data_IF_860471006731
#
_entry.id   IF_860471006731
#
_cell.length_a   1.000
_cell.length_b   1.000
_cell.length_c   1.000
_cell.angle_alpha   90.00
_cell.angle_beta   90.00
_cell.angle_gamma   90.00
#
_symmetry.space_group_name_H-M   'P 1'
#
loop_
_entity.id
_entity.type
_entity.pdbx_description
1 polymer ?
#
# COMPACT_ATOMS: atom_id res chain seq x y z
N UNK A 1 9.08 7.81 -23.94
CA UNK A 1 7.92 9.12 -23.32
C UNK A 1 7.72 9.03 -22.05
N UNK A 2 7.99 10.26 -21.07
CA UNK A 2 7.51 9.95 -19.44
C UNK A 2 6.10 10.22 -19.14
N UNK A 3 5.76 9.20 -18.48
CA UNK A 3 3.98 9.20 -18.07
C UNK A 3 3.55 10.36 -17.34
N UNK A 4 4.19 11.02 -16.79
CA UNK A 4 4.00 11.96 -15.97
C UNK A 4 2.92 13.12 -17.07
N UNK A 5 1.95 13.73 -16.48
CA UNK A 5 1.14 14.70 -17.14
C UNK A 5 0.00 15.25 -16.11
N UNK A 6 0.64 16.93 -15.81
CA UNK A 6 0.11 17.57 -14.87
C UNK A 6 -1.32 18.37 -15.55
N UNK A 7 -2.61 17.90 -14.82
CA UNK A 7 -3.77 18.81 -15.91
C UNK A 7 -3.57 20.39 -15.67
N UNK A 8 -3.93 20.88 -16.85
CA UNK A 8 -3.99 21.98 -17.53
C UNK A 8 -4.44 23.23 -16.25
N UNK A 9 -5.51 22.84 -15.27
CA UNK A 9 -6.10 23.72 -14.48
C UNK A 9 -5.35 23.40 -13.29
N UNK A 10 -4.37 22.91 -12.88
CA UNK A 10 -3.66 22.45 -11.94
C UNK A 10 -2.83 23.79 -11.07
N UNK A 11 -3.14 23.94 -9.45
CA UNK A 11 -2.52 25.07 -9.24
C UNK A 11 -2.53 24.26 -7.79
N UNK A 12 -0.97 24.51 -7.28
CA UNK A 12 -0.60 24.29 -6.03
C UNK A 12 -1.21 25.09 -4.90
N UNK A 13 -1.93 24.24 -3.93
CA UNK A 13 -2.74 25.23 -3.10
C UNK A 13 -1.86 25.86 -1.58
N UNK A 14 -0.99 24.96 -1.84
CA UNK A 14 0.26 25.54 -0.38
C UNK A 14 1.59 25.54 -0.87
N UNK A 15 1.99 26.75 -0.97
CA UNK A 15 3.09 27.33 -0.68
C UNK A 15 4.54 25.97 -0.66
N UNK A 16 6.00 25.90 -1.09
CA UNK A 16 6.75 24.69 -0.37
C UNK A 16 6.77 24.31 0.88
N UNK A 17 6.95 25.87 1.26
CA UNK A 17 7.39 26.05 3.03
C UNK A 17 6.38 25.31 3.81
N UNK A 18 4.66 25.12 3.35
CA UNK A 18 3.67 24.86 4.34
C UNK A 18 3.35 23.56 3.74
N UNK A 19 3.86 23.13 2.30
CA UNK A 19 3.57 22.11 2.21
C UNK A 19 4.75 20.61 2.75
N UNK A 20 5.70 21.41 3.05
CA UNK A 20 6.61 20.56 4.00
C UNK A 20 5.94 20.39 5.83
N UNK A 21 5.54 21.86 6.18
CA UNK A 21 4.71 21.77 7.77
C UNK A 21 3.99 21.04 6.98
N UNK A 22 2.63 20.82 6.61
CA UNK A 22 1.56 19.83 6.49
C UNK A 22 1.86 18.51 6.29
N UNK A 23 2.59 17.76 5.30
CA UNK A 23 3.83 16.75 5.58
C UNK A 23 3.84 16.55 6.92
N UNK A 24 4.63 16.79 7.64
CA UNK A 24 4.88 16.31 8.58
C UNK A 24 4.07 16.34 9.87
N UNK A 25 2.97 17.38 9.69
CA UNK A 25 1.83 17.35 10.48
C UNK A 25 0.76 15.95 10.01
N UNK A 26 0.80 15.71 8.57
CA UNK A 26 0.11 14.71 8.10
C UNK A 26 0.53 13.45 8.77
N UNK A 27 2.26 12.88 8.78
CA UNK A 27 2.46 12.29 9.14
C UNK A 27 2.53 11.77 10.71
N UNK A 28 2.37 12.55 11.31
CA UNK A 28 1.96 12.63 12.98
C UNK A 28 0.74 12.05 13.55
N UNK A 29 -0.26 12.92 12.77
CA UNK A 29 -1.64 12.85 13.21
C UNK A 29 -2.28 11.59 12.92
N UNK A 30 -1.74 11.33 11.02
CA UNK A 30 -2.34 10.01 10.47
C UNK A 30 -1.90 8.67 11.59
N UNK A 31 -0.76 8.59 11.73
CA UNK A 31 0.11 7.26 12.73
C UNK A 31 -0.59 7.39 14.07
N UNK A 32 -0.69 8.09 15.10
CA UNK A 32 -1.37 8.57 16.12
C UNK A 32 -2.93 8.32 16.03
N UNK A 33 -3.76 8.33 15.14
CA UNK A 33 -4.98 7.63 14.90
C UNK A 33 -5.30 6.04 14.46
N UNK A 34 -4.09 6.22 13.16
CA UNK A 34 -4.16 4.36 12.94
C UNK A 34 -4.00 3.71 13.85
N UNK A 35 -3.15 4.04 14.98
CA UNK A 35 -2.32 3.53 15.89
C UNK A 35 -3.24 3.45 17.15
N UNK A 36 -4.46 4.53 17.23
CA UNK A 36 -5.27 4.33 18.12
C UNK A 36 -6.39 3.18 17.92
N UNK A 37 -7.25 3.50 16.32
CA UNK A 37 -8.02 2.34 15.71
C UNK A 37 -7.45 1.35 15.60
N UNK A 38 -6.53 0.88 15.23
CA UNK A 38 -6.24 -0.47 15.10
C UNK A 38 -5.28 -1.38 16.41
N UNK A 39 -5.24 -0.37 17.69
CA UNK A 39 -4.05 -1.05 18.41
C UNK A 39 -3.03 -1.34 17.85
N UNK A 40 -2.60 -0.40 17.72
CA UNK A 40 -0.73 -0.27 17.14
C UNK A 40 0.44 -0.06 17.91
N UNK A 41 1.42 -0.98 18.08
CA UNK A 41 2.70 -0.38 18.67
C UNK A 41 3.49 0.11 17.54
N UNK A 42 4.40 0.84 17.62
CA UNK A 42 5.29 1.42 16.65
C UNK A 42 6.64 0.61 17.46
N UNK A 43 7.30 0.09 16.19
CA UNK A 43 8.95 -0.25 16.28
C UNK A 43 9.66 -0.79 15.36
N UNK A 44 10.62 -0.75 15.64
CA UNK A 44 11.88 -0.53 14.16
C UNK A 44 11.56 -1.84 13.10
N UNK A 45 12.22 -1.47 11.86
CA UNK A 45 11.78 -2.68 11.30
C UNK A 45 13.24 -2.29 10.25
N UNK A 46 13.92 -3.49 9.61
CA UNK A 46 15.14 -3.76 8.68
C UNK A 46 14.40 -2.65 7.68
N UNK A 47 15.74 -2.27 7.00
CA UNK A 47 15.56 -1.41 5.86
C UNK A 47 16.05 -2.68 4.46
N UNK A 48 17.23 -3.79 5.43
CA UNK A 48 17.77 -4.90 4.59
C UNK A 48 17.49 -5.89 5.18
N UNK A 49 17.25 -7.53 4.27
CA UNK A 49 17.01 -8.86 4.31
C UNK A 49 18.42 -9.60 4.22
N UNK A 50 18.89 -10.39 4.57
CA UNK A 50 19.55 -11.54 3.84
C UNK A 50 18.47 -12.26 2.48
N UNK A 51 19.52 -12.21 1.79
CA UNK A 51 19.04 -13.36 0.34
C UNK A 51 18.71 -14.36 0.59
N UNK A 52 17.64 -14.96 0.34
CA UNK A 52 17.41 -16.37 0.61
C UNK A 52 16.58 -16.65 1.90
N UNK A 53 16.45 -15.41 3.32
CA UNK A 53 15.67 -15.42 4.07
C UNK A 53 13.86 -15.97 3.91
N UNK A 54 13.40 -15.53 2.47
CA UNK A 54 11.90 -15.98 2.44
C UNK A 54 10.89 -14.49 3.12
N UNK A 55 12.01 -13.62 3.53
CA UNK A 55 11.23 -12.28 4.39
C UNK A 55 10.79 -10.96 3.14
N UNK A 56 11.73 -11.07 2.19
CA UNK A 56 11.46 -9.92 1.22
C UNK A 56 10.49 -10.41 0.37
N UNK A 57 10.07 -9.30 -0.61
CA UNK A 57 9.31 -9.82 -1.12
C UNK A 57 9.40 -9.36 -2.97
N UNK A 58 8.93 -10.69 -3.42
CA UNK A 58 9.03 -10.78 -5.58
C UNK A 58 7.84 -9.54 -5.79
N UNK A 59 7.16 -8.98 -5.44
CA UNK A 59 6.03 -8.58 -6.04
C UNK A 59 5.37 -9.25 -6.84
N UNK A 60 5.39 -9.08 -7.58
CA UNK A 60 4.68 -9.67 -8.94
C UNK A 60 5.93 -10.84 -9.62
N UNK A 61 7.21 -10.97 -9.24
CA UNK A 61 7.99 -12.01 -8.92
C UNK A 61 8.75 -11.53 -10.77
N UNK A 62 9.05 -10.24 -11.31
CA UNK A 62 9.65 -9.63 -11.94
C UNK A 62 10.79 -8.78 -11.50
N UNK A 63 10.56 -8.36 -10.54
CA UNK A 63 11.22 -6.88 -10.16
C UNK A 63 12.17 -7.40 -9.13
N UNK A 64 13.54 -6.62 -9.52
CA UNK A 64 14.97 -6.56 -9.13
C UNK A 64 15.17 -6.51 -8.09
N UNK A 65 15.39 -6.84 -6.70
CA UNK A 65 16.15 -5.94 -5.75
C UNK A 65 17.21 -5.63 -5.87
N UNK A 66 17.28 -4.66 -5.25
CA UNK A 66 18.87 -3.52 -4.62
C UNK A 66 19.57 -4.58 -3.77
N UNK A 67 20.31 -4.91 -4.39
CA UNK A 67 20.82 -5.77 -3.52
C UNK A 67 22.74 -5.61 -2.94
N UNK A 68 23.60 -5.69 -1.95
CA UNK A 68 24.56 -5.62 -1.83
C UNK A 68 25.22 -6.66 -0.74
N UNK A 69 26.81 -6.59 -1.26
CA UNK A 69 27.53 -7.78 -0.67
C UNK A 69 27.75 -6.99 1.37
N UNK A 70 27.76 -8.14 2.39
CA UNK A 70 28.04 -7.64 3.13
C UNK A 70 29.21 -8.64 4.00
N UNK A 71 30.19 -7.87 4.04
CA UNK A 71 31.93 -8.77 4.26
C UNK A 71 31.52 -9.26 5.48
N UNK A 72 31.14 -8.93 6.73
CA UNK A 72 31.24 -9.77 7.80
C UNK A 72 30.79 -10.68 8.05
N UNK A 73 29.36 -11.22 6.74
CA UNK A 73 28.53 -12.07 7.16
C UNK A 73 28.62 -13.27 5.93
N UNK A 74 29.56 -12.99 4.88
CA UNK A 74 29.48 -13.54 3.73
C UNK A 74 28.83 -14.10 2.92
N UNK A 75 27.78 -13.01 2.68
CA UNK A 75 26.52 -13.45 2.35
C UNK A 75 26.21 -12.18 1.77
N UNK A 76 25.14 -11.95 0.78
CA UNK A 76 24.17 -10.71 0.45
C UNK A 76 22.73 -10.16 0.81
N UNK A 77 22.74 -9.11 0.69
CA UNK A 77 22.04 -8.53 1.33
C UNK A 77 21.19 -7.43 0.49
N UNK A 78 19.60 -7.64 0.59
CA UNK A 78 18.39 -7.01 -0.47
C UNK A 78 17.98 -6.03 0.65
N UNK A 79 17.80 -4.14 -0.24
CA UNK A 79 17.07 -3.53 0.15
C UNK A 79 15.33 -4.21 0.29
N UNK A 80 14.11 -4.15 1.32
CA UNK A 80 13.45 -4.32 1.34
C UNK A 80 12.22 -3.89 0.22
N UNK A 81 11.96 -4.98 -0.37
CA UNK A 81 10.23 -4.33 -1.29
C UNK A 81 9.29 -4.36 -0.54
N UNK A 82 8.74 -4.81 0.51
CA UNK A 82 8.35 -4.55 1.05
C UNK A 82 8.08 -6.06 2.44
N UNK A 83 7.26 -5.04 3.93
CA UNK A 83 7.90 -5.61 4.98
C UNK A 83 6.60 -6.84 5.22
N UNK A 84 5.85 -6.84 4.68
CA UNK A 84 4.39 -8.40 4.83
C UNK A 84 4.89 -9.11 5.71
N UNK A 85 5.87 -10.18 5.00
CA UNK A 85 6.56 -11.03 5.92
C UNK A 85 7.04 -10.91 7.26
N UNK A 86 8.27 -10.12 6.96
CA UNK A 86 8.46 -9.71 7.92
C UNK A 86 7.86 -9.22 9.37
N UNK A 87 6.73 -8.43 9.23
CA UNK A 87 5.80 -8.04 10.13
C UNK A 87 5.38 -9.20 10.83
N UNK A 88 4.91 -10.41 10.20
CA UNK A 88 4.51 -11.25 10.59
C UNK A 88 4.83 -12.07 11.41
N UNK A 89 6.45 -12.60 11.41
CA UNK A 89 7.49 -12.72 12.01
C UNK A 89 8.00 -12.03 12.89
N UNK A 90 7.90 -10.35 13.37
CA UNK A 90 8.23 -9.94 14.11
C UNK A 90 7.49 -9.69 15.13
N UNK A 91 5.54 -10.05 14.83
CA UNK A 91 4.76 -10.07 15.91
C UNK A 91 5.16 -10.89 17.08
N UNK A 92 5.32 -12.62 15.88
CA UNK A 92 5.72 -13.35 16.77
C UNK A 92 6.91 -13.72 17.92
N UNK A 93 8.36 -12.84 17.42
CA UNK A 93 9.41 -12.80 18.17
C UNK A 93 9.08 -11.89 19.11
N UNK A 94 8.30 -10.72 19.40
CA UNK A 94 7.90 -9.95 20.30
C UNK A 94 6.86 -10.38 20.96
N UNK A 95 6.31 -11.72 20.83
CA UNK A 95 5.27 -12.02 21.76
C UNK A 95 4.11 -11.39 21.90
N UNK A 96 3.50 -10.90 20.64
CA UNK A 96 2.05 -10.03 20.28
C UNK A 96 0.92 -11.06 20.34
N UNK A 97 -0.06 -10.71 21.15
CA UNK A 97 -0.97 -11.26 21.32
C UNK A 97 -1.95 -10.90 20.78
N UNK A 98 -2.94 -11.83 20.35
CA UNK A 98 -4.68 -11.38 19.74
C UNK A 98 -5.20 -9.76 19.82
N UNK A 99 -5.70 -9.22 18.96
CA UNK A 99 -5.93 -7.90 18.95
C UNK A 99 -4.74 -6.82 19.34
N UNK A 100 -3.58 -7.37 19.68
CA UNK A 100 -2.52 -6.25 19.55
C UNK A 100 -1.68 -6.19 18.37
N UNK A 101 -1.36 -5.30 18.01
CA UNK A 101 -0.50 -4.90 16.08
C UNK A 101 0.69 -4.66 16.48
N UNK A 102 1.84 -3.78 15.54
CA UNK A 102 2.76 -3.24 15.28
C UNK A 102 2.54 -2.26 14.08
N UNK A 103 3.20 -1.45 13.80
CA UNK A 103 3.15 -0.20 13.19
C UNK A 103 4.55 -0.46 12.79
N UNK A 104 5.15 0.31 11.50
CA UNK A 104 6.50 0.67 11.34
C UNK A 104 6.70 1.54 10.42
N UNK A 105 7.78 2.01 10.07
CA UNK A 105 8.21 2.68 8.00
C UNK A 105 8.48 1.96 7.96
N UNK A 106 8.21 1.64 6.49
CA UNK A 106 8.61 0.59 5.38
C UNK A 106 9.56 1.42 4.38
N UNK A 107 10.63 1.77 4.02
CA UNK A 107 11.30 2.23 2.66
C UNK A 107 12.06 1.07 2.05
N UNK A 108 11.51 1.35 0.75
CA UNK A 108 11.32 0.14 -0.84
C UNK A 108 11.99 1.28 -1.16
N UNK A 109 13.20 0.21 -2.13
CA UNK A 109 13.95 0.86 -3.04
C UNK A 109 12.79 -0.09 -4.91
N UNK A 110 11.96 0.10 -5.35
CA UNK A 110 11.70 -0.62 -6.24
C UNK A 110 12.15 0.16 -7.97
N UNK A 111 13.24 -0.30 -8.18
CA UNK A 111 14.52 0.19 -8.85
C UNK A 111 14.18 -0.12 -10.47
N UNK A 112 12.81 -0.70 -10.45
CA UNK A 112 12.61 -1.34 -11.94
C UNK A 112 11.03 -0.16 -12.49
N UNK A 113 10.25 0.39 -10.82
CA UNK A 113 9.51 1.09 -11.47
C UNK A 113 8.98 1.63 -12.37
N UNK A 114 8.28 2.35 -13.09
CA UNK A 114 7.82 3.17 -14.22
C UNK A 114 7.24 4.19 -14.03
N UNK A 115 8.42 5.78 -13.74
CA UNK A 115 7.91 6.26 -13.28
C UNK A 115 6.71 7.07 -13.88
N UNK A 116 5.59 7.73 -13.13
CA UNK A 116 4.85 9.00 -13.60
C UNK A 116 4.30 9.45 -12.37
N UNK A 117 2.97 10.03 -12.37
CA UNK A 117 2.33 10.75 -11.16
C UNK A 117 2.05 10.30 -10.34
N UNK A 118 2.20 9.19 -9.99
CA UNK A 118 1.41 8.61 -8.67
C UNK A 118 2.79 7.39 -8.13
N UNK A 119 3.57 7.33 -9.28
CA UNK A 119 5.01 5.92 -8.88
C UNK A 119 5.95 6.64 -9.40
N UNK A 120 7.48 5.97 -7.96
CA UNK A 120 8.28 6.80 -7.64
C UNK A 120 9.13 5.19 -7.40
N UNK A 121 10.91 5.90 -7.40
CA UNK A 121 11.25 4.33 -7.09
C UNK A 121 11.58 3.93 -5.62
N UNK A 122 11.32 5.27 -5.08
CA UNK A 122 11.31 5.16 -3.26
C UNK A 122 10.28 5.21 -3.19
N UNK A 123 9.60 4.04 -2.23
CA UNK A 123 8.03 3.68 -2.05
C UNK A 123 8.39 3.87 -0.21
N UNK A 124 7.50 4.53 0.38
CA UNK A 124 7.11 5.03 2.19
C UNK A 124 5.82 4.44 1.94
N UNK A 125 5.78 4.08 3.27
CA UNK A 125 4.47 3.23 3.66
C UNK A 125 4.80 3.33 5.78
N UNK A 126 3.56 3.23 6.17
CA UNK A 126 3.18 2.75 7.23
C UNK A 126 2.75 1.49 6.89
N UNK A 127 3.50 0.44 7.44
CA UNK A 127 3.46 -0.81 7.26
C UNK A 127 2.86 -1.54 8.97
N UNK A 128 1.75 -2.00 8.59
CA UNK A 128 1.00 -2.31 9.74
C UNK A 128 0.96 -3.89 9.72
N UNK A 129 0.72 -4.59 11.21
CA UNK A 129 0.15 -6.20 10.98
C UNK A 129 -0.50 -6.18 12.19
N UNK A 130 -1.51 -6.98 12.33
CA UNK A 130 -2.06 -7.45 13.87
C UNK A 130 -2.59 -8.48 13.67
N UNK A 131 -2.35 -9.42 15.37
CA UNK A 131 -2.49 -10.60 15.49
C UNK A 131 -4.03 -11.00 15.53
N UNK A 132 -4.50 -11.53 14.62
CA UNK A 132 -5.74 -11.86 14.70
C UNK A 132 -6.32 -13.76 15.42
N UNK A 133 -7.39 -13.69 15.44
CA UNK A 133 -8.07 -15.40 16.01
C UNK A 133 -8.84 -16.03 14.42
N UNK A 134 -8.79 -17.11 14.97
CA UNK A 134 -9.54 -17.31 13.46
C UNK A 134 -10.89 -17.44 12.79
N UNK A 135 -11.71 -17.00 14.45
CA UNK A 135 -12.61 -16.49 14.01
C UNK A 135 -12.81 -15.38 13.29
N UNK A 136 -11.94 -14.58 13.23
CA UNK A 136 -11.89 -12.89 12.22
C UNK A 136 -11.69 -13.07 11.11
N UNK A 137 -11.17 -14.47 10.52
CA UNK A 137 -10.65 -14.61 9.50
C UNK A 137 -12.09 -14.72 8.52
N UNK A 138 -12.68 -13.51 8.15
CA UNK A 138 -13.80 -13.27 7.45
C UNK A 138 -14.12 -11.61 6.57
N UNK A 139 -14.71 -11.84 5.94
CA UNK A 139 -14.89 -10.54 4.91
C UNK A 139 -15.65 -9.32 5.93
N UNK A 140 -16.37 -9.41 6.52
CA UNK A 140 -16.79 -8.49 7.87
C UNK A 140 -15.94 -8.08 8.60
N UNK A 141 -14.88 -8.34 9.09
CA UNK A 141 -13.56 -8.30 10.13
C UNK A 141 -13.12 -7.58 9.01
N UNK A 142 -12.28 -7.92 8.06
CA UNK A 142 -11.86 -7.14 6.77
C UNK A 142 -12.25 -5.55 6.74
N UNK A 143 -13.83 -5.80 6.19
CA UNK A 143 -14.75 -4.75 5.87
C UNK A 143 -14.52 -3.60 7.11
N UNK A 144 -14.79 -4.18 8.36
CA UNK A 144 -14.33 -3.38 9.72
C UNK A 144 -13.20 -2.75 9.87
N UNK A 145 -12.11 -2.97 9.71
CA UNK A 145 -10.80 -3.16 9.46
C UNK A 145 -10.52 -1.63 8.38
N UNK A 146 -10.95 -1.53 7.16
CA UNK A 146 -10.74 -0.81 6.60
C UNK A 146 -11.46 0.23 6.61
N UNK A 147 -12.83 0.33 6.95
CA UNK A 147 -13.89 1.66 7.47
C UNK A 147 -13.09 1.96 8.81
N UNK A 148 -12.12 1.57 9.71
CA UNK A 148 -11.11 2.09 10.74
C UNK A 148 -9.93 2.93 9.87
N UNK A 149 -9.72 2.44 8.96
CA UNK A 149 -8.91 3.02 8.37
C UNK A 149 -9.06 4.32 7.37
N UNK A 150 -10.14 4.47 6.42
CA UNK A 150 -10.69 5.44 6.33
C UNK A 150 -11.44 6.48 6.92
N UNK A 151 -11.90 6.34 8.30
CA UNK A 151 -11.62 7.10 9.25
C UNK A 151 -11.06 7.66 9.81
N UNK A 152 -9.56 6.90 9.92
CA UNK A 152 -8.43 7.81 10.22
C UNK A 152 -7.85 8.57 9.20
N UNK A 153 -7.65 8.36 8.06
CA UNK A 153 -7.60 9.00 7.11
C UNK A 153 -8.96 10.22 6.40
N UNK A 154 -9.87 10.06 7.16
CA UNK A 154 -11.01 11.50 6.77
C UNK A 154 -10.86 12.35 8.00
N UNK A 155 -10.59 11.45 9.44
CA UNK A 155 -10.14 12.47 10.53
C UNK A 155 -9.32 13.16 10.12
N UNK A 156 -7.93 12.81 9.60
CA UNK A 156 -6.67 13.40 9.88
C UNK A 156 -6.91 15.01 8.86
N UNK A 157 -7.40 14.45 7.38
CA UNK A 157 -7.97 15.73 6.56
C UNK A 157 -8.81 16.72 7.40
N UNK A 158 -9.30 16.09 7.95
CA UNK A 158 -10.40 17.24 8.74
C UNK A 158 -9.56 18.13 9.61
N UNK A 159 -8.80 17.50 10.42
CA UNK A 159 -7.98 18.34 11.23
C UNK A 159 -6.57 19.37 10.29
N UNK A 160 -6.47 18.40 9.39
CA UNK A 160 -5.96 19.26 8.24
C UNK A 160 -6.12 20.57 7.85
N UNK A 161 -7.21 21.06 7.10
CA UNK A 161 -8.34 21.63 6.92
C UNK A 161 -8.48 22.62 7.92
N UNK A 162 -8.38 22.31 9.58
CA UNK A 162 -8.53 23.62 10.32
C UNK A 162 -7.04 23.88 10.24
N UNK A 163 -5.86 23.22 10.44
CA UNK A 163 -4.49 24.27 9.67
C UNK A 163 -4.21 25.03 8.84
N UNK A 164 -4.48 24.48 8.04
CA UNK A 164 -4.87 25.12 6.72
C UNK A 164 -5.90 25.15 5.86
N UNK A 165 -6.73 26.27 6.18
CA UNK A 165 -8.03 26.27 5.59
C UNK A 165 -7.91 26.69 3.55
N UNK A 166 -6.82 26.87 3.12
CA UNK A 166 -6.34 26.79 1.61
C UNK A 166 -7.49 25.33 0.97
N UNK A 167 -6.78 23.90 2.17
CA UNK A 167 -7.20 22.67 1.37
C UNK A 167 -8.93 22.21 1.93
N UNK A 168 -10.03 23.22 2.26
CA UNK A 168 -11.27 23.18 2.58
C UNK A 168 -11.82 23.04 1.52
N UNK A 169 -11.71 22.45 0.05
CA UNK A 169 -12.04 22.09 -1.25
C UNK A 169 -11.62 20.61 -1.19
N UNK A 170 -10.57 20.12 -0.69
CA UNK A 170 -10.56 18.85 -0.44
C UNK A 170 -11.12 18.10 0.47
N UNK A 171 -12.23 17.04 0.09
CA UNK A 171 -13.47 16.37 0.90
C UNK A 171 -13.26 14.94 -0.05
N UNK A 172 -13.01 13.81 1.46
CA UNK A 172 -13.25 12.56 1.11
C UNK A 172 -14.65 12.05 1.38
N UNK A 173 -14.50 10.99 1.27
CA UNK A 173 -16.33 10.13 1.17
C UNK A 173 -15.62 9.05 2.45
N UNK A 174 -16.35 9.86 3.59
CA UNK A 174 -15.87 8.86 4.99
C UNK A 174 -16.49 7.26 4.99
N UNK A 175 -17.41 7.19 4.17
CA UNK A 175 -18.30 5.71 4.23
C UNK A 175 -17.56 4.74 2.63
N UNK A 176 -16.95 3.76 3.09
CA UNK A 176 -15.98 3.47 1.92
C UNK A 176 -17.20 2.46 1.18
N UNK A 177 -17.19 2.37 -0.37
CA UNK A 177 -18.22 1.09 -0.92
C UNK A 177 -17.63 -0.40 -1.09
N UNK A 178 -17.81 -1.24 -0.75
CA UNK A 178 -17.35 -2.54 -1.11
C UNK A 178 -17.38 -3.26 -2.37
N UNK A 179 -16.63 -3.46 -3.17
CA UNK A 179 -17.28 -4.66 -4.21
C UNK A 179 -15.92 -5.51 -4.64
N UNK A 180 -16.35 -6.82 -5.23
CA UNK A 180 -15.42 -7.20 -5.57
C UNK A 180 -14.54 -7.31 -6.70
N UNK A 181 -13.42 -7.86 -6.76
CA UNK A 181 -13.05 -7.90 -8.48
C UNK A 181 -14.05 -8.58 -9.55
N UNK A 182 -14.73 -9.45 -9.35
CA UNK A 182 -15.47 -9.94 -9.80
C UNK A 182 -16.75 -9.53 -10.25
N UNK A 183 -17.22 -8.53 -9.34
CA UNK A 183 -18.43 -7.58 -9.15
C UNK A 183 -17.96 -6.51 -10.25
N UNK A 184 -17.46 -6.19 -9.80
CA UNK A 184 -16.20 -5.29 -10.91
C UNK A 184 -16.69 -4.83 -12.36
N UNK A 185 -15.57 -6.74 -12.98
CA UNK A 185 -15.71 -7.16 -13.93
C UNK A 185 -17.25 -7.48 -14.78
N UNK A 186 -18.55 -7.92 -13.65
CA UNK A 186 -19.17 -8.14 -14.38
C UNK A 186 -20.36 -6.74 -14.29
N UNK A 187 -19.86 -5.76 -13.67
CA UNK A 187 -20.52 -4.08 -13.69
C UNK A 187 -20.09 -3.64 -14.96
N UNK A 188 -18.54 -3.98 -15.14
CA UNK A 188 -17.66 -2.75 -16.53
C UNK A 188 -16.92 -4.14 -17.03
N UNK A 189 -17.48 -4.64 -18.25
CA UNK A 189 -17.15 -6.08 -18.52
C UNK A 189 -15.91 -5.55 -20.24
N UNK A 190 -16.51 -4.51 -20.50
CA UNK A 190 -15.72 -3.88 -21.66
C UNK A 190 -14.57 -3.19 -21.36
N UNK A 191 -14.11 -2.78 -20.05
CA UNK A 191 -13.56 -2.00 -19.40
C UNK A 191 -11.97 -2.90 -18.63
N UNK A 192 -10.78 -1.98 -19.09
CA UNK A 192 -9.74 -2.89 -18.30
C UNK A 192 -9.88 -2.70 -17.03
N UNK A 193 -8.98 -3.59 -16.27
CA UNK A 193 -8.98 -3.47 -14.23
C UNK A 193 -8.99 -2.10 -14.56
N UNK A 194 -8.37 -1.21 -14.56
CA UNK A 194 -7.83 -0.05 -14.12
C UNK A 194 -8.51 0.84 -14.44
N UNK A 195 -8.96 1.03 -15.71
CA UNK A 195 -10.41 1.61 -15.85
C UNK A 195 -11.79 1.78 -15.46
N UNK A 196 -11.80 0.05 -14.85
CA UNK A 196 -13.24 -0.63 -13.67
C UNK A 196 -13.38 0.57 -12.49
N UNK A 197 -11.58 0.60 -11.86
CA UNK A 197 -11.16 1.55 -11.00
C UNK A 197 -11.39 3.25 -11.02
N UNK A 198 -11.41 2.95 -11.86
CA UNK A 198 -11.05 4.40 -12.19
C UNK A 198 -12.53 4.76 -12.33
N UNK A 199 -13.82 4.25 -12.92
CA UNK A 199 -15.16 4.44 -13.11
C UNK A 199 -15.94 4.50 -12.22
N UNK A 200 -15.32 3.28 -11.27
CA UNK A 200 -16.18 2.55 -10.29
C UNK A 200 -15.63 3.63 -9.06
N UNK A 201 -14.29 4.29 -8.71
CA UNK A 201 -13.89 5.24 -7.74
C UNK A 201 -14.65 6.62 -7.56
N UNK A 202 -14.59 6.80 -9.21
CA UNK A 202 -15.21 8.51 -9.58
C UNK A 202 -16.80 7.92 -8.98
N UNK A 203 -17.59 7.19 -9.03
CA UNK A 203 -19.19 7.25 -8.83
C UNK A 203 -18.85 7.44 -7.28
N UNK A 204 -18.10 6.46 -6.62
CA UNK A 204 -18.20 6.23 -5.03
C UNK A 204 -17.55 7.40 -4.15
N UNK A 205 -16.15 7.70 -4.41
CA UNK A 205 -15.34 8.60 -4.01
C UNK A 205 -14.29 7.74 -2.89
N UNK A 206 -14.67 6.58 -2.03
CA UNK A 206 -13.68 6.31 -1.05
C UNK A 206 -14.51 4.20 -1.81
N UNK A 207 -13.21 3.78 -2.01
CA UNK A 207 -13.69 2.20 -2.64
C UNK A 207 -12.94 1.31 -1.92
N UNK A 208 -13.52 -0.29 -1.35
CA UNK A 208 -12.71 -1.08 -1.08
C UNK A 208 -12.92 -2.32 -2.17
N UNK A 209 -11.54 -2.53 -2.96
CA UNK A 209 -11.80 -3.50 -3.89
C UNK A 209 -11.61 -4.65 -3.57
N UNK A 210 -12.13 -6.16 -3.29
CA UNK A 210 -12.05 -7.21 -2.55
C UNK A 210 -11.25 -8.05 -3.54
N UNK A 211 -10.59 -9.49 -2.98
CA UNK A 211 -10.81 -10.65 -3.61
C UNK A 211 -9.70 -10.63 -4.53
N UNK A 212 -8.42 -9.76 -4.31
CA UNK A 212 -7.64 -9.54 -5.53
C UNK A 212 -6.62 -10.71 -5.96
N UNK A 213 -6.47 -11.24 -7.05
CA UNK A 213 -5.27 -11.84 -6.80
C UNK A 213 -5.09 -13.33 -7.76
N UNK A 214 -6.73 -13.73 -7.42
CA UNK A 214 -7.20 -14.73 -8.55
C UNK A 214 -7.56 -14.65 -10.01
N UNK A 215 -8.09 -15.45 -10.90
CA UNK A 215 -8.63 -15.64 -12.48
C UNK A 215 -10.14 -15.34 -12.04
N UNK A 216 -10.34 -14.38 -12.86
CA UNK A 216 -11.89 -14.04 -12.93
C UNK A 216 -12.40 -14.61 -13.93
N UNK A 217 -13.50 -14.89 -13.89
CA UNK A 217 -14.55 -15.60 -15.20
C UNK A 217 -14.23 -15.44 -16.56
N UNK A 218 -13.65 -14.14 -16.70
CA UNK A 218 -13.23 -13.87 -17.91
C UNK A 218 -11.66 -14.03 -18.57
N UNK A 219 -10.99 -15.33 -17.47
CA UNK A 219 -9.92 -15.93 -17.13
C UNK A 219 -8.47 -14.97 -16.98
N UNK A 220 -8.56 -14.02 -17.24
CA UNK A 220 -7.60 -12.75 -16.76
C UNK A 220 -7.54 -12.34 -15.12
N UNK A 221 -6.90 -11.87 -14.62
CA UNK A 221 -6.74 -11.08 -13.26
C UNK A 221 -7.45 -9.93 -13.38
N UNK A 222 -7.74 -9.09 -12.14
CA UNK A 222 -7.84 -7.94 -11.63
C UNK A 222 -6.39 -7.43 -11.51
N UNK A 223 -5.57 -7.42 -10.98
CA UNK A 223 -4.19 -6.75 -10.49
C UNK A 223 -3.31 -8.37 -10.03
N UNK A 224 -2.27 -8.32 -10.00
CA UNK A 224 -1.06 -9.30 -9.59
C UNK A 224 -0.93 -9.09 -7.51
N UNK A 225 -0.77 -10.39 -7.17
CA UNK A 225 -0.36 -10.25 -5.85
C UNK A 225 0.27 -11.38 -5.81
N UNK A 226 1.30 -11.19 -4.93
CA UNK A 226 2.23 -12.23 -4.11
C UNK A 226 1.16 -13.31 -3.61
N UNK A 227 1.62 -14.52 -3.50
CA UNK A 227 0.87 -15.97 -3.36
C UNK A 227 1.01 -16.17 -1.83
N UNK A 228 1.84 -15.58 -0.73
CA UNK A 228 2.86 -15.99 -0.21
C UNK A 228 2.63 -14.39 1.37
N UNK A 229 1.60 -14.16 1.15
CA UNK A 229 1.15 -12.90 2.24
C UNK A 229 -0.10 -12.72 2.19
N UNK A 230 -0.77 -12.55 1.25
CA UNK A 230 -2.88 -12.14 1.30
C UNK A 230 -3.64 -13.20 1.06
N UNK A 231 -4.57 -13.49 1.93
CA UNK A 231 -4.92 -14.76 1.39
C UNK A 231 -5.88 -13.75 -0.04
N UNK A 232 -6.19 -13.96 -0.82
CA UNK A 232 -6.66 -13.93 -2.34
C UNK A 232 -8.29 -13.60 -1.85
N UNK A 233 -8.58 -14.31 -0.78
CA UNK A 233 -10.33 -14.30 -0.93
C UNK A 233 -10.38 -13.67 0.09
N UNK A 234 -9.63 -12.43 0.90
CA UNK A 234 -10.00 -12.47 2.34
C UNK A 234 -8.73 -10.63 2.27
N UNK A 235 -8.32 -10.48 1.38
CA UNK A 235 -7.80 -8.82 0.47
C UNK A 235 -8.42 -7.75 -0.06
N UNK A 236 -8.59 -6.78 0.27
CA UNK A 236 -8.59 -5.72 -0.52
C UNK A 236 -7.60 -4.34 -0.67
N UNK A 237 -7.43 -3.68 -2.14
CA UNK A 237 -7.48 -2.19 -2.06
C UNK A 237 -8.16 -0.94 -1.75
N UNK A 238 -7.60 -0.23 -1.18
CA UNK A 238 -8.48 0.78 -0.82
C UNK A 238 -8.27 2.38 -1.69
N UNK A 239 -9.20 2.38 -2.27
CA UNK A 239 -9.00 3.71 -3.75
C UNK A 239 -9.51 4.68 -2.99
N UNK A 240 -8.89 6.30 -3.53
CA UNK A 240 -9.72 7.43 -3.14
C UNK A 240 -9.71 7.83 -4.43
N UNK A 241 -11.03 8.87 -4.45
CA UNK A 241 -10.97 9.73 -5.73
C UNK A 241 -9.76 10.83 -5.45
N UNK A 242 -8.81 10.79 -6.36
CA UNK A 242 -8.00 11.97 -6.64
C UNK A 242 -8.61 13.05 -7.95
N UNK A 243 -9.32 14.50 -7.24
CA UNK A 243 -9.76 14.96 -7.70
C UNK A 243 -8.87 15.74 -9.00
N UNK A 244 -7.59 15.99 -8.05
CA UNK A 244 -6.57 16.96 -9.01
C UNK A 244 -6.51 16.12 -10.52
N UNK A 245 -5.78 14.62 -10.24
CA UNK A 245 -5.77 13.88 -11.40
C UNK A 245 -7.02 13.37 -12.29
N UNK A 246 -7.99 13.55 -11.47
CA UNK A 246 -9.05 12.70 -11.99
C UNK A 246 -8.96 11.33 -12.00
N UNK A 247 -8.68 10.72 -11.24
CA UNK A 247 -8.17 9.21 -11.21
C UNK A 247 -8.67 8.60 -10.05
N UNK A 248 -8.67 7.62 -9.93
CA UNK A 248 -8.45 6.37 -8.51
C UNK A 248 -7.23 6.67 -8.20
N UNK A 249 -6.91 7.16 -6.67
CA UNK A 249 -5.81 6.67 -6.25
C UNK A 249 -5.26 5.58 -4.98
N UNK A 250 -5.34 4.11 -5.41
CA UNK A 250 -4.47 3.40 -4.36
C UNK A 250 -4.30 3.70 -2.74
N UNK A 251 -4.34 3.99 -2.21
CA UNK A 251 -3.88 4.58 -0.94
C UNK A 251 -3.20 2.78 0.22
N UNK A 252 -4.01 1.98 -0.13
CA UNK A 252 -3.58 1.22 1.05
C UNK A 252 -4.01 0.10 0.06
N UNK A 253 -2.82 -1.03 -0.16
CA UNK A 253 -3.34 -2.42 0.40
C UNK A 253 -3.23 -3.52 1.62
N UNK A 254 -4.02 -3.99 1.54
CA UNK A 254 -4.11 -4.60 2.98
C UNK A 254 -4.64 -6.29 2.66
N UNK A 255 -5.05 -7.20 3.21
CA UNK A 255 -5.52 -8.23 3.71
C UNK A 255 -5.03 -8.90 5.18
N UNK A 256 -6.40 -10.28 5.16
CA UNK A 256 -5.81 -11.16 6.28
C UNK A 256 -5.27 -12.15 5.35
N UNK A 257 -4.02 -12.46 6.35
CA UNK A 257 -3.17 -13.04 5.95
C UNK A 257 -3.31 -14.69 5.66
N UNK A 258 -2.24 -15.28 4.48
CA UNK A 258 -2.67 -16.59 4.71
C UNK A 258 -2.97 -17.76 5.51
N UNK A 259 -3.34 -18.79 5.92
CA UNK A 259 -2.97 -19.82 6.53
C UNK A 259 -2.00 -20.74 5.93
N UNK A 260 -1.79 -21.59 6.57
CA UNK A 260 -1.35 -22.88 5.71
C UNK A 260 -1.60 -23.87 4.34
N UNK A 261 -2.82 -23.93 4.39
CA UNK A 261 -3.56 -24.01 3.81
C UNK A 261 -4.16 -23.14 2.13
N UNK A 262 -3.61 -22.03 2.67
CA UNK A 262 -3.88 -20.77 1.88
C UNK A 262 -3.35 -20.57 0.65
N UNK A 263 -1.92 -20.57 1.81
CA UNK A 263 -0.58 -20.27 1.10
C UNK A 263 -0.33 -21.84 0.54
N UNK A 264 -0.51 -22.72 0.51
CA UNK A 264 -0.37 -23.66 -0.28
C UNK A 264 -1.10 -23.75 -1.55
N UNK A 265 -2.31 -23.66 -1.52
CA UNK A 265 -3.34 -23.12 -2.67
C UNK A 265 -2.69 -22.13 -3.53
N UNK A 266 -1.68 -21.21 -2.77
CA UNK A 266 -1.57 -20.28 -3.72
C UNK A 266 -0.15 -19.84 -4.28
N UNK A 267 0.62 -20.99 -3.80
CA UNK A 267 1.93 -21.06 -4.35
C UNK A 267 1.78 -21.95 -5.61
N UNK A 268 0.49 -22.84 -5.21
CA UNK A 268 0.89 -23.77 -6.43
C UNK A 268 -0.25 -23.40 -8.04
N UNK A 269 -1.06 -22.05 -7.56
CA UNK A 269 -1.82 -21.50 -8.60
C UNK A 269 -0.82 -20.34 -8.96
N UNK A 270 -0.29 -20.48 -8.31
CA UNK A 270 1.48 -19.21 -8.74
C UNK A 270 2.37 -20.13 -9.44
N UNK A 271 2.74 -21.40 -9.57
CA UNK A 271 3.49 -22.04 -9.82
C UNK A 271 5.00 -21.80 -9.25
N UNK A 272 5.05 -21.28 -8.12
CA UNK A 272 6.14 -21.42 -7.54
C UNK A 272 6.21 -21.84 -6.44
N UNK A 273 5.55 -23.42 -6.41
CA UNK A 273 5.39 -24.08 -5.03
C UNK A 273 6.35 -24.45 -4.06
N UNK A 274 8.23 -24.30 -4.67
CA UNK A 274 9.54 -24.34 -4.37
C UNK A 274 9.61 -23.30 -2.93
N UNK A 275 9.05 -22.02 -3.11
CA UNK A 275 8.64 -21.15 -1.87
C UNK A 275 8.68 -22.04 -0.85
N UNK A 276 7.69 -22.59 -0.57
CA UNK A 276 7.40 -23.38 0.84
C UNK A 276 8.89 -23.75 1.17
N UNK A 277 9.98 -24.30 1.07
CA UNK A 277 11.08 -24.62 1.36
C UNK A 277 11.67 -23.46 2.05
N UNK A 278 11.27 -22.52 1.86
CA UNK A 278 11.80 -21.12 2.42
C UNK A 278 11.84 -20.99 3.84
N UNK A 279 13.02 -20.04 4.65
CA UNK A 279 12.74 -20.12 6.20
C UNK A 279 11.64 -19.70 6.72
N UNK A 280 10.99 -18.63 6.25
CA UNK A 280 9.97 -18.11 6.97
C UNK A 280 8.73 -19.09 6.04
N UNK A 281 8.57 -19.32 5.10
CA UNK A 281 7.34 -20.56 4.88
C UNK A 281 7.36 -21.86 5.47
N UNK A 282 8.86 -22.01 5.74
CA UNK A 282 8.30 -23.72 6.64
C UNK A 282 7.83 -22.97 8.29
N UNK A 283 8.39 -21.84 8.64
CA UNK A 283 7.34 -21.39 9.72
C UNK A 283 6.25 -21.24 10.12
N UNK A 284 5.45 -20.62 9.05
CA UNK A 284 4.48 -20.77 8.74
C UNK A 284 3.39 -22.09 8.54
N UNK A 285 4.10 -23.16 7.42
CA UNK A 285 3.36 -24.41 7.09
C UNK A 285 3.41 -24.98 8.64
N UNK A 286 4.46 -24.77 9.70
CA UNK A 286 4.38 -25.54 10.61
C UNK A 286 3.50 -24.89 11.79
N UNK A 287 3.14 -23.87 11.51
CA UNK A 287 1.76 -23.08 12.47
C UNK A 287 2.72 -22.67 13.80
N UNK A 288 4.22 -21.81 13.40
CA UNK A 288 4.69 -21.19 14.35
C UNK A 288 4.31 -19.66 13.99
N UNK A 289 3.36 -19.34 13.09
CA UNK A 289 3.83 -18.07 13.36
C UNK A 289 2.18 -17.76 13.76
N UNK A 290 1.86 -16.58 14.70
CA UNK A 290 0.58 -16.28 14.62
C UNK A 290 -0.73 -15.55 13.34
N UNK A 291 -1.69 -16.07 13.41
CA UNK A 291 -2.90 -15.86 12.11
C UNK A 291 -2.88 -14.09 12.22
N UNK A 292 -2.61 -13.51 11.06
CA UNK A 292 -2.18 -12.27 11.47
C UNK A 292 -3.28 -11.46 9.88
N UNK A 293 -3.53 -10.29 10.18
CA UNK A 293 -4.09 -8.98 9.15
C UNK A 293 -3.17 -7.66 8.87
N UNK A 294 -2.60 -7.53 7.94
CA UNK A 294 -1.89 -6.41 7.93
C UNK A 294 -2.22 -5.77 6.56
N UNK A 295 -1.20 -4.81 6.23
CA UNK A 295 -1.02 -3.88 4.97
C UNK A 295 -0.33 -2.78 5.15
N UNK A 296 -0.01 -2.13 4.17
CA UNK A 296 0.82 -0.59 3.85
C UNK A 296 0.17 0.35 3.53
N UNK A 297 0.44 1.26 4.13
CA UNK A 297 -0.41 2.46 3.44
C UNK A 297 0.69 3.70 3.46
N UNK A 298 0.54 4.31 2.17
CA UNK A 298 1.18 4.80 1.25
C UNK A 298 1.83 6.08 1.96
N UNK A 299 2.59 6.75 3.00
CA UNK A 299 2.78 7.95 3.61
C UNK A 299 2.78 8.79 2.01
N UNK A 300 3.76 9.22 1.18
CA UNK A 300 3.40 10.00 0.01
C UNK A 300 2.14 10.07 -0.59
N UNK A 301 1.39 8.85 -0.75
CA UNK A 301 0.54 9.04 -1.69
C UNK A 301 -0.71 9.40 -0.74
N UNK A 302 -0.71 9.07 0.36
CA UNK A 302 -1.85 10.30 1.55
C UNK A 302 -1.17 11.58 1.80
N UNK A 303 -0.14 12.26 1.86
CA UNK A 303 0.56 13.37 1.80
C UNK A 303 -0.55 13.74 0.36
N UNK A 304 -0.19 13.55 -0.89
CA UNK A 304 -0.54 13.96 -2.04
C UNK A 304 -2.14 13.95 -2.49
N UNK A 305 -3.25 13.13 -1.90
CA UNK A 305 -4.43 12.99 -1.68
C UNK A 305 -4.85 13.87 -0.46
N UNK A 306 -4.19 14.44 0.19
CA UNK A 306 -4.53 15.11 1.43
C UNK A 306 -4.24 16.80 1.40
N UNK A 307 -2.99 16.68 -0.10
CA UNK A 307 -2.36 18.42 0.30
C UNK A 307 -3.18 18.48 -1.29
N UNK A 308 -4.00 17.54 -2.38
CA UNK A 308 -4.16 17.67 -3.76
C UNK A 308 -3.13 17.96 -4.44
N UNK A 309 -1.96 17.05 -4.68
CA UNK A 309 -1.21 16.96 -5.10
C UNK A 309 -1.00 16.57 -6.53
N UNK A 310 -0.82 17.04 -7.55
CA UNK A 310 -0.90 16.25 -9.15
C UNK A 310 0.54 15.27 -9.59
N UNK A 311 1.55 15.79 -8.32
CA UNK A 311 2.64 14.55 -8.76
C UNK A 311 3.45 14.43 -7.16
N UNK A 312 3.63 12.98 -6.83
CA UNK A 312 4.16 12.45 -5.85
C UNK A 312 5.57 13.30 -5.65
N UNK A 313 6.29 13.78 -6.56
CA UNK A 313 7.13 14.28 -6.31
C UNK A 313 7.03 15.83 -5.93
N UNK A 314 6.13 16.12 -5.42
CA UNK A 314 5.47 17.82 -4.79
C UNK A 314 5.82 17.27 -3.40
N UNK A 315 5.46 16.12 -2.63
CA UNK A 315 5.69 15.45 -1.41
C UNK A 315 6.69 14.49 -0.98
N UNK A 316 7.58 14.17 -1.98
CA UNK A 316 8.33 13.35 -1.77
C UNK A 316 9.86 13.23 -2.71
N UNK A 317 10.87 13.33 -2.16
CA UNK A 317 12.25 13.83 -2.64
C UNK A 317 12.53 12.49 -2.60
N UNK A 318 12.96 12.51 -4.52
CA UNK A 318 13.43 10.94 -5.29
C UNK A 318 14.17 12.06 -6.45
N UNK A 319 14.59 10.32 -7.31
CA UNK A 319 14.60 10.91 -8.39
C UNK A 319 13.85 10.80 -9.48
N UNK A 320 14.20 11.99 -10.77
CA UNK A 320 12.93 12.37 -11.77
C UNK A 320 13.70 11.93 -13.00
N UNK A 321 13.48 11.40 -14.25
CA UNK A 321 14.12 11.66 -15.33
C UNK A 321 13.82 13.18 -16.36
N UNK A 322 14.48 13.52 -16.96
CA UNK A 322 14.46 14.56 -17.63
C UNK A 322 13.12 15.20 -18.13
N UNK A 323 12.64 14.51 -19.08
CA UNK A 323 11.20 14.77 -19.23
C UNK A 323 10.36 14.96 -18.12
N UNK A 324 9.60 14.08 -17.41
CA UNK A 324 9.04 14.56 -16.46
C UNK A 324 9.43 15.93 -15.55
N UNK A 325 10.89 16.22 -15.11
CA UNK A 325 11.37 17.21 -14.64
C UNK A 325 10.98 18.48 -15.55
N UNK A 326 10.81 17.74 -17.04
CA UNK A 326 10.30 19.77 -17.97
C UNK A 326 9.01 19.54 -17.97
N UNK A 327 8.05 18.41 -18.13
CA UNK A 327 6.54 18.67 -18.02
C UNK A 327 6.40 19.05 -16.52
N UNK A 328 7.27 19.30 -15.24
CA UNK A 328 6.83 19.52 -14.32
C UNK A 328 7.08 21.55 -14.05
N UNK A 329 7.91 21.57 -14.73
CA UNK A 329 8.46 23.14 -14.68
C UNK A 329 7.82 23.60 -15.61
N UNK A 330 7.25 23.19 -16.78
CA UNK A 330 6.40 24.24 -17.85
C UNK A 330 5.17 23.99 -17.08
N UNK A 331 4.81 23.12 -16.01
CA UNK A 331 3.50 23.83 -15.54
C UNK A 331 3.43 24.42 -14.04
N UNK A 332 4.49 24.46 -13.95
CA UNK A 332 5.07 25.32 -12.44
C UNK A 332 4.83 24.71 -11.29
N UNK A 333 5.09 23.16 -11.26
CA UNK A 333 5.06 21.91 -10.18
C UNK A 333 6.17 22.09 -9.94
N UNK A 334 6.32 21.94 -8.82
CA UNK A 334 7.70 22.10 -8.02
C UNK A 334 7.93 20.76 -7.49
N UNK A 335 8.94 20.10 -8.11
CA UNK A 335 9.50 18.97 -7.39
C UNK A 335 10.77 18.84 -6.54
N UNK A 336 10.14 18.36 -4.90
CA UNK A 336 11.28 18.27 -4.30
C UNK A 336 12.31 17.61 -4.26
#
# INVERSE_FOLDING_TARGET
MSKTSIPKNYHDLLGLYDTQRAIGIIKTIFQEKLCAALHLKRVTAPLFVLNGSGLNDDLNGVERPVSFDVPCLDERAEVVHSLAKWKRYALAEYGFRPGQGLVTDMNAIRRDEELDNLHSIHVDQWDWEKVITAKDRTLPFLQETVRDIVDAVCSTADELRWKFPELKAIRLTREPTFITTQELEDLYPDLTPKERENAFTRAHGTVCIMQIGGQLKSGIRHDGRAPDYDDWTLNCDILFWHKALGCALELSSMGIRVDPAAMTRQLEAAGCPERAELPFHKMLLEGKLPLTMGGGIGQSRLCMLLLGKAHIGEVQVSLWDAETKAVCERAGVQLL
#
